data_IF_282218836930
#
_entry.id   IF_282218836930
#
_cell.length_a   1.000
_cell.length_b   1.000
_cell.length_c   1.000
_cell.angle_alpha   90.00
_cell.angle_beta   90.00
_cell.angle_gamma   90.00
#
_symmetry.space_group_name_H-M   'P 1'
#
loop_
_entity.id
_entity.type
_entity.pdbx_description
1 polymer ?
#
# COMPACT_ATOMS: atom_id res chain seq x y z
N UNK A 1 6.86 20.54 -28.89
CA UNK A 1 6.08 19.82 -28.15
C UNK A 1 6.28 19.51 -26.57
N UNK A 2 5.79 19.81 -25.84
CA UNK A 2 6.86 19.72 -24.31
C UNK A 2 6.48 18.54 -23.88
N UNK A 3 7.97 17.85 -23.53
CA UNK A 3 7.73 16.31 -23.25
C UNK A 3 7.37 15.87 -22.31
N UNK A 4 6.16 15.58 -22.42
CA UNK A 4 5.23 14.65 -20.98
C UNK A 4 5.95 14.08 -20.03
N UNK A 5 6.90 14.79 -19.52
CA UNK A 5 7.72 14.19 -18.25
C UNK A 5 6.70 13.95 -17.28
N UNK A 6 7.33 12.33 -16.48
CA UNK A 6 6.77 11.62 -15.73
C UNK A 6 6.10 12.67 -14.58
N UNK A 7 5.28 12.91 -14.34
CA UNK A 7 5.09 13.17 -12.70
C UNK A 7 4.77 12.48 -12.27
N UNK A 8 5.57 12.88 -10.88
CA UNK A 8 5.73 12.20 -9.86
C UNK A 8 4.80 12.54 -8.63
N UNK A 9 4.17 12.27 -7.91
CA UNK A 9 3.84 11.96 -6.44
C UNK A 9 4.32 11.56 -5.43
N UNK A 10 5.23 12.49 -4.47
CA UNK A 10 5.79 11.96 -2.93
C UNK A 10 5.04 12.50 -1.80
N UNK A 11 5.22 11.64 -1.04
CA UNK A 11 4.24 11.67 0.47
C UNK A 11 5.35 11.34 1.14
N UNK A 12 5.18 12.64 1.85
CA UNK A 12 6.81 13.54 2.21
C UNK A 12 6.74 12.66 4.39
N UNK A 13 5.53 12.75 4.62
CA UNK A 13 5.53 12.33 6.03
C UNK A 13 4.75 11.03 5.78
N UNK A 14 5.19 9.82 5.24
CA UNK A 14 4.76 8.31 4.91
C UNK A 14 5.47 7.43 6.17
N UNK A 15 6.44 7.64 6.59
CA UNK A 15 6.66 6.68 7.73
C UNK A 15 6.68 7.31 9.35
N UNK A 16 5.76 8.42 9.21
CA UNK A 16 5.40 8.56 10.79
C UNK A 16 3.63 8.41 10.54
N UNK A 17 3.59 7.94 9.45
CA UNK A 17 1.91 8.06 9.26
C UNK A 17 1.80 6.03 9.29
N UNK A 18 2.90 5.42 9.05
CA UNK A 18 3.20 3.99 9.27
C UNK A 18 3.32 3.74 10.53
N UNK A 19 4.31 4.54 11.50
CA UNK A 19 4.04 3.82 12.58
C UNK A 19 3.14 4.23 13.41
N UNK A 20 2.51 5.36 13.28
CA UNK A 20 0.70 6.03 13.84
C UNK A 20 0.04 4.49 14.01
N UNK A 21 -0.36 3.96 12.40
CA UNK A 21 -1.07 2.61 12.01
C UNK A 21 -0.77 1.44 12.96
N UNK A 22 0.60 1.56 13.02
CA UNK A 22 1.47 0.00 13.47
C UNK A 22 1.37 -0.83 12.24
N UNK A 23 1.75 -0.43 11.00
CA UNK A 23 1.71 -1.67 9.63
C UNK A 23 3.13 -1.80 9.11
N UNK A 24 3.38 -2.33 8.73
CA UNK A 24 4.41 -2.72 7.11
C UNK A 24 4.00 -1.50 6.65
N UNK A 25 5.57 -0.70 6.25
CA UNK A 25 5.56 0.50 4.96
C UNK A 25 5.40 -0.08 3.85
N UNK A 26 5.98 -1.72 3.78
CA UNK A 26 5.97 -2.34 2.55
C UNK A 26 4.27 -2.58 2.21
N UNK A 27 4.02 -3.29 3.34
CA UNK A 27 2.31 -3.60 3.01
C UNK A 27 1.48 -2.69 2.51
N UNK A 28 1.29 -0.94 3.08
CA UNK A 28 1.03 -0.32 2.31
C UNK A 28 1.38 0.46 1.27
N UNK A 29 2.52 0.82 0.59
CA UNK A 29 3.21 0.72 -0.36
C UNK A 29 2.48 -0.21 -1.50
N UNK A 30 2.32 -1.73 -1.40
CA UNK A 30 2.05 -2.49 -2.39
C UNK A 30 0.66 -2.74 -2.52
N UNK A 31 -0.26 -2.04 -1.04
CA UNK A 31 -1.65 -1.80 -1.32
C UNK A 31 -2.03 -0.45 -1.88
N UNK A 32 -1.00 0.81 -2.16
CA UNK A 32 -1.29 2.13 -3.17
C UNK A 32 -0.93 1.40 -4.44
N UNK A 33 -0.07 0.75 -4.69
CA UNK A 33 0.55 0.14 -6.51
C UNK A 33 -0.78 -0.51 -6.85
N UNK A 34 -1.44 -1.21 -5.94
CA UNK A 34 -2.53 -2.62 -6.49
C UNK A 34 -3.72 -1.65 -7.24
N UNK A 35 -4.03 -0.99 -6.25
CA UNK A 35 -5.10 0.42 -6.51
C UNK A 35 -4.95 1.04 -7.28
N UNK A 36 -3.77 2.09 -7.18
CA UNK A 36 -3.25 2.88 -7.97
C UNK A 36 -2.79 2.56 -9.63
N UNK A 37 -2.74 1.25 -9.85
CA UNK A 37 -2.23 0.08 -11.20
C UNK A 37 -0.86 1.57 -11.36
N UNK A 38 -0.11 1.48 -10.43
CA UNK A 38 1.03 2.30 -10.59
C UNK A 38 2.44 1.73 -10.27
N UNK A 39 3.41 2.45 -10.99
CA UNK A 39 4.86 2.18 -9.65
C UNK A 39 5.12 3.05 -9.01
N UNK A 40 5.65 2.52 -7.87
CA UNK A 40 6.53 3.86 -6.83
C UNK A 40 7.60 2.98 -6.18
N UNK A 41 7.96 3.56 -5.23
CA UNK A 41 9.15 2.83 -3.96
C UNK A 41 8.70 3.69 -2.63
N UNK A 42 9.59 3.23 -1.34
CA UNK A 42 9.96 3.99 -0.38
C UNK A 42 11.48 4.88 -1.06
N UNK A 43 11.82 5.98 -0.61
CA UNK A 43 12.68 6.66 -0.95
C UNK A 43 13.81 6.84 0.37
N UNK A 44 14.58 7.31 0.34
CA UNK A 44 15.72 6.65 1.23
C UNK A 44 15.62 7.62 2.37
N UNK A 45 14.62 8.36 2.52
CA UNK A 45 14.20 9.68 3.77
C UNK A 45 12.74 8.60 4.31
N UNK A 46 12.08 7.59 4.06
CA UNK A 46 10.80 7.31 4.41
C UNK A 46 9.92 7.67 3.69
N UNK A 47 9.99 8.75 2.54
CA UNK A 47 8.77 9.47 2.17
C UNK A 47 8.52 7.89 0.65
N UNK A 48 7.25 8.13 0.46
CA UNK A 48 6.43 6.84 -0.41
C UNK A 48 6.45 8.32 -1.84
N UNK A 49 7.30 7.31 -2.82
CA UNK A 49 7.18 8.35 -4.06
C UNK A 49 6.86 7.02 -5.08
N UNK A 50 5.45 7.78 -5.88
CA UNK A 50 5.04 7.26 -6.65
C UNK A 50 5.03 8.47 -8.28
N UNK A 51 4.89 7.17 -9.47
CA UNK A 51 5.01 7.54 -10.69
C UNK A 51 3.71 7.53 -11.05
N UNK A 52 3.16 8.90 -11.10
CA UNK A 52 1.72 9.49 -11.15
C UNK A 52 1.14 10.83 -11.08
N UNK A 53 0.51 11.87 -11.49
CA UNK A 53 0.06 13.35 -10.56
C UNK A 53 -1.06 13.07 -9.70
N UNK A 54 -0.76 12.61 -8.55
CA UNK A 54 -1.98 12.12 -7.85
C UNK A 54 -1.96 13.56 -7.01
N UNK A 55 -3.60 13.95 -6.79
CA UNK A 55 -3.93 14.68 -5.60
C UNK A 55 -4.24 14.06 -4.04
N UNK A 56 -3.89 15.06 -2.89
CA UNK A 56 -4.17 14.79 -1.91
C UNK A 56 -5.57 13.76 -1.72
N UNK A 57 -6.73 14.21 -1.91
CA UNK A 57 -7.42 13.39 -1.92
C UNK A 57 -7.76 12.19 -2.69
N UNK A 58 -7.03 11.70 -3.27
CA UNK A 58 -6.65 10.38 -4.02
C UNK A 58 -6.33 9.94 -2.38
N UNK A 59 -5.45 9.98 -2.17
CA UNK A 59 -4.44 9.56 -0.93
C UNK A 59 -5.24 9.31 0.30
N UNK A 60 -5.89 10.16 0.88
CA UNK A 60 -6.92 10.13 1.92
C UNK A 60 -8.53 9.08 1.37
N UNK A 61 -8.70 8.66 0.60
CA UNK A 61 -9.77 7.59 -0.18
C UNK A 61 -9.05 6.46 0.01
N UNK A 62 -7.40 6.37 -0.43
CA UNK A 62 -7.17 4.95 -0.11
C UNK A 62 -6.73 4.52 1.40
N UNK A 63 -5.90 5.89 2.01
CA UNK A 63 -5.90 5.79 3.73
C UNK A 63 -7.19 4.75 4.14
N UNK A 64 -8.31 5.36 3.76
CA UNK A 64 -9.70 5.32 4.39
C UNK A 64 -9.84 3.77 4.49
N UNK A 65 -10.04 3.90 3.11
CA UNK A 65 -10.27 1.90 3.05
C UNK A 65 -9.07 1.40 3.28
N UNK A 66 -8.05 1.63 3.65
CA UNK A 66 -6.95 0.68 3.81
C UNK A 66 -7.03 0.66 5.28
N UNK A 67 -7.56 1.37 6.19
CA UNK A 67 -7.55 1.39 7.33
C UNK A 67 -8.84 0.56 7.76
N UNK A 68 -9.86 0.96 6.94
CA UNK A 68 -11.22 0.00 7.07
C UNK A 68 -10.73 -1.65 7.35
N UNK A 69 -10.24 -1.65 6.20
CA UNK A 69 -9.85 -3.14 5.70
C UNK A 69 -8.51 -4.02 5.99
N UNK A 70 -7.81 -3.09 6.74
CA UNK A 70 -6.91 -3.77 7.11
C UNK A 70 -6.07 -3.39 8.42
N UNK A 71 -7.03 -2.58 9.51
CA UNK A 71 -6.28 -2.30 10.68
C UNK A 71 -7.57 -1.91 11.59
N UNK A 72 -9.04 -1.60 11.43
CA UNK A 72 -9.53 -1.39 11.41
C UNK A 72 -10.71 -2.55 12.55
N UNK A 73 -11.04 -2.90 13.34
CA UNK A 73 -11.88 -4.40 13.67
C UNK A 73 -12.90 -4.09 13.94
N UNK A 74 -13.47 -5.43 13.24
CA UNK A 74 -15.11 -4.56 12.87
C UNK A 74 -16.43 -5.12 14.48
N UNK A 75 -15.36 -6.17 15.27
CA UNK A 75 -16.13 -6.24 16.33
C UNK A 75 -15.98 -4.79 17.64
N UNK A 76 -14.68 -4.65 17.62
CA UNK A 76 -14.67 -3.47 18.91
C UNK A 76 -14.46 -1.86 17.93
N UNK A 77 -14.31 -2.19 16.97
CA UNK A 77 -13.77 -0.78 16.02
C UNK A 77 -12.68 0.18 16.23
N UNK A 78 -12.11 -0.58 17.56
CA UNK A 78 -10.41 -0.49 17.82
C UNK A 78 -9.48 -0.44 16.71
N UNK A 79 -8.48 0.34 16.62
CA UNK A 79 -7.15 0.21 15.45
C UNK A 79 -5.93 -0.94 16.19
N UNK A 80 -5.84 -1.58 17.23
CA UNK A 80 -4.74 -1.84 17.78
C UNK A 80 -5.05 -3.48 17.21
N UNK A 81 -4.43 -4.02 16.13
CA UNK A 81 -4.45 -5.06 15.08
C UNK A 81 -3.26 -5.50 14.31
N UNK A 82 -2.78 -6.78 14.76
CA UNK A 82 -1.27 -7.24 13.89
C UNK A 82 -2.16 -8.00 12.22
N UNK A 83 -1.61 -7.92 11.82
CA UNK A 83 -1.77 -8.37 10.26
C UNK A 83 -0.63 -10.19 10.09
N UNK A 84 -1.54 -11.20 10.38
CA UNK A 84 -0.52 -12.37 10.17
C UNK A 84 -0.65 -13.00 8.76
N UNK A 85 0.10 -13.52 8.01
CA UNK A 85 0.32 -14.59 6.70
C UNK A 85 1.11 -16.07 7.13
N UNK A 86 -0.40 -16.87 6.97
CA UNK A 86 -0.37 -18.39 7.33
C UNK A 86 0.20 -18.96 5.98
N UNK A 87 1.51 -19.61 6.37
CA UNK A 87 2.29 -20.42 5.43
C UNK A 87 1.43 -21.36 4.91
N UNK A 88 0.51 -22.23 5.33
CA UNK A 88 -0.07 -23.75 5.23
C UNK A 88 -1.05 -23.13 4.15
N UNK A 89 -2.08 -22.24 4.35
CA UNK A 89 -3.38 -21.70 3.64
C UNK A 89 -2.92 -20.74 2.82
N UNK A 90 -1.92 -20.20 2.81
CA UNK A 90 -1.65 -18.60 2.59
C UNK A 90 -2.13 -17.64 2.48
N UNK A 91 -3.68 -17.93 3.83
CA UNK A 91 -4.48 -16.97 4.03
C UNK A 91 -4.05 -15.70 4.88
N UNK A 92 -4.68 -14.31 4.76
CA UNK A 92 -3.97 -13.15 5.71
C UNK A 92 -4.87 -13.16 6.63
N UNK A 93 -4.64 -12.82 7.69
CA UNK A 93 -5.25 -12.98 9.24
C UNK A 93 -5.20 -11.46 9.78
N UNK A 94 -6.31 -10.75 9.72
CA UNK A 94 -6.14 -9.70 10.82
C UNK A 94 -6.83 -10.19 12.18
N UNK A 95 -6.09 -9.78 13.20
CA UNK A 95 -6.09 -10.27 14.68
C UNK A 95 -6.13 -8.83 15.23
N UNK A 96 -6.80 -8.98 16.27
CA UNK A 96 -7.44 -7.98 17.18
C UNK A 96 -6.44 -8.21 18.47
N UNK A 97 -5.63 -7.11 18.82
CA UNK A 97 -5.10 -7.24 20.25
C UNK A 97 -5.90 -6.83 21.32
N UNK A 98 -7.12 -6.21 21.16
CA UNK A 98 -8.43 -5.48 22.71
C UNK A 98 -8.61 -7.13 22.58
N UNK A 99 -9.82 -7.15 21.45
CA UNK A 99 -10.70 -8.34 22.04
C UNK A 99 -10.65 -9.50 20.99
N UNK A 100 -9.42 -9.99 21.12
CA UNK A 100 -8.71 -11.13 20.11
C UNK A 100 -9.75 -11.61 19.20
N UNK A 101 -11.03 -11.58 18.18
CA UNK A 101 -10.96 -11.79 17.20
C UNK A 101 -10.19 -11.49 16.46
N UNK A 102 -10.26 -12.77 15.44
CA UNK A 102 -9.51 -13.34 14.33
C UNK A 102 -10.30 -12.40 13.22
N UNK A 103 -9.98 -12.39 11.95
CA UNK A 103 -11.04 -12.34 10.57
C UNK A 103 -9.40 -12.52 9.52
N UNK A 104 -10.53 -13.16 8.20
CA UNK A 104 -9.20 -13.30 6.74
C UNK A 104 -9.39 -12.14 6.49
N UNK A 105 -8.23 -11.54 5.81
CA UNK A 105 -8.54 -10.29 5.01
C UNK A 105 -7.48 -10.75 3.62
N UNK A 106 -8.14 -10.06 2.10
CA UNK A 106 -8.09 -10.29 1.04
C UNK A 106 -6.28 -10.06 0.98
N UNK A 107 -5.57 -10.88 0.46
CA UNK A 107 -4.21 -10.54 0.02
C UNK A 107 -4.15 -9.32 -0.84
N UNK A 108 -3.26 -8.59 -0.67
CA UNK A 108 -2.69 -7.35 -2.32
C UNK A 108 -3.03 -8.26 -3.01
N UNK A 109 -3.63 -8.81 -4.28
CA UNK A 109 -3.36 -8.88 -5.51
C UNK A 109 -2.55 -8.03 -6.17
N UNK A 110 -1.31 -8.14 -6.62
CA UNK A 110 -0.79 -7.24 -7.63
C UNK A 110 -1.31 -7.89 -9.00
N UNK A 111 -2.30 -6.61 -9.59
CA UNK A 111 -2.44 -6.95 -10.86
C UNK A 111 -1.46 -7.30 -11.79
N UNK A 112 -1.41 -7.91 -12.90
CA UNK A 112 -0.38 -7.88 -13.44
C UNK A 112 -0.24 -6.93 -14.01
N UNK A 113 1.27 -5.93 -14.22
CA UNK A 113 0.98 -4.82 -14.90
C UNK A 113 2.06 -5.67 -16.04
N UNK A 114 1.63 -5.83 -17.53
CA UNK A 114 2.30 -6.64 -18.91
C UNK A 114 3.64 -4.95 -19.12
N UNK A 115 4.45 -5.44 -18.78
CA UNK A 115 5.97 -4.32 -19.11
C UNK A 115 5.63 -4.27 -21.01
N UNK A 116 5.64 -2.48 -21.03
CA UNK A 116 5.37 -2.62 -22.66
C UNK A 116 7.20 -2.57 -23.30
N UNK A 117 6.93 -2.53 -24.30
CA UNK A 117 8.06 -3.38 -25.11
C UNK A 117 9.10 -2.19 -24.87
N UNK A 118 9.28 -1.04 -24.48
CA UNK A 118 10.37 0.28 -24.22
C UNK A 118 10.74 0.19 -23.09
N UNK A 119 10.32 -0.70 -21.83
CA UNK A 119 10.87 -0.77 -20.45
C UNK A 119 11.66 -2.18 -20.68
N UNK A 120 11.48 -2.81 -21.48
CA UNK A 120 12.31 -4.38 -21.68
C UNK A 120 13.69 -3.72 -22.62
N UNK A 121 13.79 -2.62 -23.13
CA UNK A 121 14.64 -2.18 -24.00
C UNK A 121 15.81 -1.62 -22.65
N UNK A 122 15.16 -1.04 -22.15
CA UNK A 122 16.18 0.07 -21.17
C UNK A 122 16.57 -0.74 -19.73
N UNK A 123 16.19 -1.57 -19.26
CA UNK A 123 16.65 -2.43 -18.55
C UNK A 123 17.57 -3.33 -19.26
N UNK A 124 18.06 -3.33 -20.27
CA UNK A 124 19.12 -4.27 -20.86
C UNK A 124 20.52 -3.80 -20.84
N UNK A 125 20.43 -2.16 -20.89
CA UNK A 125 21.31 -1.11 -20.96
C UNK A 125 21.99 -0.91 -20.21
#
# INVERSE_FOLDING_TARGET
LPSRGRTKSTWINFNAQVEAIQRDPQHILNYFLSELGCVGNIGSEGEMVLVGGYKPPHFMRLIRRYTDEFVQCKVCKGYKSVVEKEEKTRLTYLRCKTCQASRTVQGIQSHFTATKRGQRRRERQ
#
